data_IF_152695335187
#
_entry.id   IF_152695335187
#
_cell.length_a   1.000
_cell.length_b   1.000
_cell.length_c   1.000
_cell.angle_alpha   90.00
_cell.angle_beta   90.00
_cell.angle_gamma   90.00
#
_symmetry.space_group_name_H-M   'P 1'
#
loop_
_entity.id
_entity.type
_entity.pdbx_description
1 polymer ?
#
# COMPACT_ATOMS: atom_id res chain seq x y z
N UNK A 1 3.73 -17.24 39.71
CA UNK A 1 2.48 -17.48 39.61
C UNK A 1 2.48 -17.51 37.91
N UNK A 2 1.89 -18.91 37.46
CA UNK A 2 2.29 -19.51 36.15
C UNK A 2 0.39 -19.08 35.35
N UNK A 3 0.94 -17.76 34.62
CA UNK A 3 -0.68 -17.59 33.84
C UNK A 3 -1.15 -18.63 32.74
N UNK A 4 -1.60 -19.48 33.01
CA UNK A 4 -2.26 -20.58 31.80
C UNK A 4 -2.37 -19.62 30.50
N UNK A 5 -1.79 -19.53 29.82
CA UNK A 5 -1.62 -19.21 28.39
C UNK A 5 -2.89 -19.92 27.49
N UNK A 6 -3.72 -20.23 27.44
CA UNK A 6 -4.31 -21.47 27.15
C UNK A 6 -5.65 -21.02 26.49
N UNK A 7 -6.53 -19.67 27.22
CA UNK A 7 -7.72 -18.44 26.88
C UNK A 7 -7.56 -18.22 26.23
N UNK A 8 -6.72 -17.43 25.42
CA UNK A 8 -6.59 -16.09 24.51
C UNK A 8 -6.96 -16.54 23.00
N UNK A 9 -7.69 -17.61 22.69
CA UNK A 9 -8.15 -18.90 21.93
C UNK A 9 -9.64 -18.64 21.28
N UNK A 10 -9.47 -18.39 19.87
CA UNK A 10 -10.75 -18.58 18.89
C UNK A 10 -11.32 -17.20 18.71
N UNK A 11 -11.73 -15.94 19.79
CA UNK A 11 -12.62 -14.72 19.20
C UNK A 11 -11.53 -13.56 18.54
N UNK A 12 -10.16 -14.15 18.68
CA UNK A 12 -9.29 -13.06 18.28
C UNK A 12 -8.72 -13.55 16.79
N UNK A 13 -9.47 -14.70 16.66
CA UNK A 13 -8.88 -15.66 15.35
C UNK A 13 -10.54 -15.81 14.69
N UNK A 14 -11.13 -15.17 14.93
CA UNK A 14 -12.24 -15.10 13.90
C UNK A 14 -11.95 -14.79 12.15
N UNK A 15 -12.19 -15.43 11.54
CA UNK A 15 -12.06 -14.84 10.13
C UNK A 15 -12.40 -13.36 10.08
N UNK A 16 -11.25 -12.03 9.90
CA UNK A 16 -11.80 -11.23 9.85
C UNK A 16 -12.34 -10.74 7.94
N UNK A 17 -13.10 -11.62 7.73
CA UNK A 17 -13.62 -11.86 6.06
C UNK A 17 -14.04 -10.72 6.00
N UNK A 18 -14.09 -9.24 6.29
CA UNK A 18 -14.51 -8.13 5.63
C UNK A 18 -13.66 -7.28 6.98
N UNK A 19 -12.22 -7.11 6.26
CA UNK A 19 -11.66 -6.02 7.27
C UNK A 19 -12.56 -4.82 6.76
N UNK A 20 -12.76 -3.90 7.16
CA UNK A 20 -13.77 -2.68 6.91
C UNK A 20 -12.84 -1.60 6.46
N UNK A 21 -12.85 -1.06 5.37
CA UNK A 21 -12.39 -0.08 4.44
C UNK A 21 -13.12 1.01 4.47
N UNK A 22 -12.56 2.31 4.79
CA UNK A 22 -13.63 3.01 4.57
C UNK A 22 -14.03 3.17 2.87
N UNK A 23 -15.40 4.07 3.49
CA UNK A 23 -16.05 4.31 1.89
C UNK A 23 -15.61 5.41 1.53
N UNK A 24 -14.32 5.51 0.64
CA UNK A 24 -13.58 6.84 0.23
C UNK A 24 -14.48 7.51 -0.79
N UNK A 25 -15.35 7.15 -1.35
CA UNK A 25 -16.54 7.74 -2.31
C UNK A 25 -17.17 8.76 -1.72
N UNK A 26 -17.71 8.18 -0.15
CA UNK A 26 -18.30 9.04 0.58
C UNK A 26 -17.37 10.02 1.77
N UNK A 27 -16.23 9.50 1.98
CA UNK A 27 -14.68 10.16 2.96
C UNK A 27 -14.63 11.20 2.43
N UNK A 28 -13.46 10.82 1.20
CA UNK A 28 -12.48 11.08 1.13
C UNK A 28 -13.06 12.44 -0.08
N UNK A 29 -11.88 13.49 -0.17
CA UNK A 29 -12.27 14.50 -1.14
C UNK A 29 -12.09 13.72 -2.70
N UNK A 30 -13.16 14.39 -3.53
CA UNK A 30 -12.69 13.71 -4.99
C UNK A 30 -11.15 14.50 -5.87
N UNK A 31 -10.56 14.00 -6.13
CA UNK A 31 -8.98 14.71 -6.88
C UNK A 31 -10.14 15.85 -7.66
N UNK A 32 -9.00 16.91 -7.41
CA UNK A 32 -9.13 18.25 -8.29
C UNK A 32 -8.52 18.55 -9.37
N UNK A 33 -8.72 19.82 -10.10
CA UNK A 33 -8.07 19.84 -11.20
C UNK A 33 -6.46 19.84 -11.21
N UNK A 34 -6.01 20.06 -10.26
CA UNK A 34 -4.49 20.08 -9.96
C UNK A 34 -3.81 18.57 -10.21
N UNK A 35 -4.94 17.90 -9.49
CA UNK A 35 -3.99 16.21 -9.07
C UNK A 35 -4.59 15.21 -10.64
N UNK A 36 -5.12 16.09 -10.98
CA UNK A 36 -5.80 15.40 -12.57
C UNK A 36 -4.78 15.85 -13.81
N UNK A 37 -3.95 16.87 -13.05
CA UNK A 37 -2.56 17.21 -14.33
C UNK A 37 -1.49 15.95 -14.30
N UNK A 38 -1.37 15.25 -13.45
CA UNK A 38 -0.65 14.79 -12.99
C UNK A 38 -0.49 13.17 -14.43
N UNK A 39 0.16 12.98 -14.70
CA UNK A 39 0.69 12.02 -15.21
C UNK A 39 0.75 10.26 -14.64
N UNK A 40 -0.65 10.07 -14.14
CA UNK A 40 -0.15 8.83 -12.92
C UNK A 40 -0.01 7.63 -13.47
N UNK A 41 0.50 6.35 -12.56
CA UNK A 41 1.21 5.57 -13.37
C UNK A 41 0.01 4.05 -13.36
N UNK A 42 0.45 3.88 -14.27
CA UNK A 42 -0.24 2.29 -14.94
C UNK A 42 0.32 0.96 -14.12
N UNK A 43 -0.18 0.89 -13.27
CA UNK A 43 0.44 -0.19 -12.22
C UNK A 43 -0.27 -1.83 -13.03
N UNK A 44 1.42 -2.47 -12.91
CA UNK A 44 1.30 -3.92 -13.12
C UNK A 44 1.11 -5.04 -12.01
N UNK A 45 0.23 -5.50 -11.61
CA UNK A 45 0.38 -6.15 -10.37
C UNK A 45 0.44 -8.00 -11.24
N UNK A 46 1.03 -8.86 -10.45
CA UNK A 46 0.67 -10.34 -10.65
C UNK A 46 -0.65 -10.49 -10.08
N UNK A 47 -1.34 -11.32 -11.16
CA UNK A 47 -2.60 -11.51 -11.66
C UNK A 47 -2.88 -12.94 -10.29
N UNK A 48 -1.69 -13.43 -9.47
CA UNK A 48 -1.95 -14.02 -8.22
C UNK A 48 -2.88 -13.14 -7.38
N UNK A 49 -2.31 -12.20 -7.08
CA UNK A 49 -2.76 -11.17 -5.80
C UNK A 49 -4.11 -10.55 -6.47
N UNK A 50 -5.07 -10.76 -6.93
CA UNK A 50 -6.22 -10.74 -7.46
C UNK A 50 -7.35 -10.49 -6.68
N UNK A 51 -7.12 -10.86 -5.65
CA UNK A 51 -8.04 -10.76 -4.27
C UNK A 51 -7.71 -9.48 -3.23
N UNK A 52 -6.47 -9.09 -3.66
CA UNK A 52 -5.93 -7.83 -3.02
C UNK A 52 -5.94 -6.61 -3.80
N UNK A 53 -6.70 -6.36 -4.31
CA UNK A 53 -7.34 -5.14 -5.43
C UNK A 53 -6.60 -3.18 -5.21
N UNK A 54 -6.27 -2.92 -5.94
CA UNK A 54 -5.97 -1.34 -5.86
C UNK A 54 -7.14 -0.75 -5.86
N UNK A 55 -7.12 -0.16 -4.70
CA UNK A 55 -8.16 0.83 -4.17
C UNK A 55 -9.09 2.01 -5.04
N UNK A 56 -7.97 2.91 -4.49
CA UNK A 56 -7.79 4.38 -4.86
C UNK A 56 -6.34 4.48 -4.62
N UNK A 57 -6.22 5.90 -5.74
CA UNK A 57 -5.15 6.76 -5.28
C UNK A 57 -5.43 8.10 -4.94
N UNK A 58 -4.44 8.61 -3.49
CA UNK A 58 -4.68 10.06 -3.03
C UNK A 58 -3.33 10.59 -3.05
N UNK A 59 -3.84 11.43 -3.88
CA UNK A 59 -2.61 12.87 -4.39
C UNK A 59 -2.94 14.14 -3.43
N UNK A 60 -1.59 14.10 -2.69
CA UNK A 60 -1.05 15.50 -2.29
C UNK A 60 0.05 16.05 -3.21
N UNK A 61 -0.42 17.39 -3.35
CA UNK A 61 0.01 18.35 -4.10
C UNK A 61 0.37 19.85 -3.74
N UNK A 62 0.18 19.60 -2.21
CA UNK A 62 0.97 20.67 -0.83
C UNK A 62 2.10 21.47 -1.74
N UNK A 63 2.89 20.87 -2.08
CA UNK A 63 4.30 21.20 -2.34
C UNK A 63 4.42 21.42 -3.49
N UNK A 64 4.62 22.64 -4.13
CA UNK A 64 4.72 22.91 -5.95
C UNK A 64 5.64 22.31 -6.32
N UNK A 65 7.03 21.24 -5.87
CA UNK A 65 8.01 20.60 -6.24
C UNK A 65 8.10 19.27 -6.44
N UNK A 66 7.03 18.85 -5.69
CA UNK A 66 6.49 17.35 -4.82
C UNK A 66 5.08 17.08 -5.22
N UNK A 67 4.77 15.76 -5.80
CA UNK A 67 3.72 15.63 -5.40
C UNK A 67 3.63 14.19 -5.29
N UNK A 68 2.77 13.92 -3.73
CA UNK A 68 2.69 12.51 -3.19
C UNK A 68 1.95 11.83 -3.44
N UNK A 69 1.68 10.46 -3.71
CA UNK A 69 0.63 9.71 -4.20
C UNK A 69 0.26 8.62 -3.28
N UNK A 70 -0.36 8.27 -2.58
CA UNK A 70 -0.93 6.89 -1.30
C UNK A 70 -1.50 5.86 -2.24
N UNK A 71 -1.09 5.26 -2.30
CA UNK A 71 -1.55 3.91 -3.29
C UNK A 71 -2.47 2.39 -2.45
N UNK A 72 -3.51 2.83 -2.24
CA UNK A 72 -4.40 2.12 -1.30
C UNK A 72 -4.88 1.04 -1.97
N UNK A 73 -4.46 -0.40 -0.98
CA UNK A 73 -4.43 -1.62 -1.71
C UNK A 73 -5.56 -2.60 -0.63
N UNK A 74 -6.90 -3.32 -0.81
CA UNK A 74 -7.14 -3.71 -0.01
C UNK A 74 -6.59 -4.87 1.33
N UNK A 75 -5.43 -5.37 0.80
CA UNK A 75 -4.74 -6.65 1.85
C UNK A 75 -3.34 -6.73 1.21
N UNK A 76 -2.49 -7.51 1.90
CA UNK A 76 -1.57 -7.74 1.78
C UNK A 76 -1.28 -9.41 1.65
N UNK A 77 -1.46 -10.35 0.83
CA UNK A 77 -1.83 -11.66 1.09
C UNK A 77 -0.46 -12.17 1.65
N UNK A 78 0.05 -12.79 2.13
CA UNK A 78 1.51 -13.83 2.55
C UNK A 78 1.34 -15.18 1.71
N UNK A 79 2.27 -15.23 0.75
CA UNK A 79 2.15 -16.61 0.30
C UNK A 79 2.05 -17.52 0.82
N UNK A 80 2.30 -17.50 1.89
CA UNK A 80 2.48 -18.56 3.53
C UNK A 80 0.68 -18.64 4.61
N UNK A 81 0.11 -19.04 3.87
CA UNK A 81 -1.34 -18.49 4.85
C UNK A 81 -1.45 -18.68 6.40
N UNK A 82 -0.73 -19.37 7.05
CA UNK A 82 -0.32 -19.52 8.50
C UNK A 82 0.55 -17.91 8.66
N UNK A 83 1.72 -17.33 7.94
CA UNK A 83 2.08 -16.15 8.46
C UNK A 83 1.03 -14.78 8.00
N UNK A 84 0.50 -15.11 6.71
CA UNK A 84 -0.46 -14.46 6.51
C UNK A 84 -1.80 -14.16 7.70
N UNK A 85 -2.39 -15.11 8.35
CA UNK A 85 -3.33 -14.68 9.23
C UNK A 85 -2.54 -13.83 10.40
N UNK A 86 -1.24 -14.37 11.06
CA UNK A 86 -0.26 -13.51 12.51
C UNK A 86 -0.37 -12.13 11.50
N UNK A 87 0.09 -11.95 10.11
CA UNK A 87 0.62 -10.44 9.76
C UNK A 87 -0.63 -9.72 9.87
N UNK A 88 -1.96 -10.49 9.36
CA UNK A 88 -3.04 -9.46 10.03
C UNK A 88 -3.37 -9.10 10.87
N UNK A 89 -3.50 -10.20 11.85
CA UNK A 89 -3.73 -10.05 13.54
C UNK A 89 -2.46 -8.84 14.10
N UNK A 90 -1.53 -9.24 13.25
CA UNK A 90 -0.58 -8.27 13.75
C UNK A 90 -0.75 -6.44 13.46
N UNK A 91 -1.04 -6.23 12.10
CA UNK A 91 -1.54 -5.25 11.40
C UNK A 91 -3.00 -4.37 11.95
N UNK A 92 -3.56 -5.25 12.12
CA UNK A 92 -4.99 -5.10 13.28
C UNK A 92 -4.55 -4.64 14.52
N UNK A 93 -3.83 -5.55 15.51
CA UNK A 93 -3.70 -5.54 17.32
C UNK A 93 -2.42 -4.83 17.56
N UNK A 94 -1.17 -4.63 16.57
CA UNK A 94 0.04 -4.30 17.18
C UNK A 94 0.31 -5.60 17.67
N UNK A 95 0.54 -6.60 17.78
CA UNK A 95 0.82 -7.75 18.91
C UNK A 95 1.75 -8.64 18.97
N UNK A 96 2.59 -8.31 17.78
CA UNK A 96 4.12 -9.26 17.26
C UNK A 96 5.28 -8.40 16.38
N UNK A 97 5.85 -8.76 16.23
CA UNK A 97 6.71 -8.01 15.20
C UNK A 97 7.21 -9.61 14.23
N UNK A 98 7.33 -9.42 13.30
CA UNK A 98 7.83 -10.48 12.48
C UNK A 98 9.52 -9.81 12.53
N UNK A 99 10.38 -10.90 12.65
CA UNK A 99 11.69 -10.87 12.68
C UNK A 99 12.38 -12.54 11.03
N UNK A 100 13.38 -11.99 10.48
CA UNK A 100 14.24 -12.76 9.65
C UNK A 100 14.97 -13.71 10.37
N UNK A 101 14.77 -13.76 11.59
CA UNK A 101 15.79 -15.12 12.93
C UNK A 101 15.01 -15.62 13.97
N UNK A 102 14.54 -16.83 13.46
CA UNK A 102 14.33 -17.67 14.56
C UNK A 102 14.43 -16.70 15.95
N UNK A 103 13.07 -16.98 16.69
CA UNK A 103 11.63 -17.70 16.64
C UNK A 103 10.95 -16.86 15.71
N UNK A 104 11.34 -15.74 14.85
CA UNK A 104 10.33 -14.99 13.34
C UNK A 104 9.71 -14.49 13.93
N UNK A 105 8.49 -14.87 15.01
CA UNK A 105 7.43 -13.62 15.75
C UNK A 105 7.74 -13.53 17.15
N UNK A 106 8.03 -12.68 17.46
CA UNK A 106 7.95 -11.93 19.00
C UNK A 106 6.47 -10.77 19.42
N UNK A 107 6.40 -11.41 20.72
CA UNK A 107 5.62 -10.18 21.29
C UNK A 107 5.87 -8.90 21.39
N UNK A 108 5.26 -7.76 20.59
CA UNK A 108 5.31 -6.86 21.16
C UNK A 108 4.25 -6.21 21.35
N UNK A 109 3.74 -4.94 22.14
CA UNK A 109 2.85 -4.02 22.56
C UNK A 109 2.92 -2.82 22.49
N UNK A 110 4.43 -2.28 21.77
CA UNK A 110 4.90 -0.53 21.35
C UNK A 110 4.23 -0.03 20.49
N UNK A 111 3.97 -1.04 19.73
CA UNK A 111 2.86 -0.57 17.91
C UNK A 111 1.39 -0.51 18.60
N UNK A 112 0.98 0.28 18.82
CA UNK A 112 -0.62 0.32 18.49
C UNK A 112 -0.99 -0.88 17.40
N UNK A 113 -0.50 -1.28 16.64
CA UNK A 113 -0.91 -1.36 14.96
C UNK A 113 -1.20 -0.59 14.16
N UNK A 114 -1.85 -0.69 13.23
CA UNK A 114 -2.08 0.27 11.93
C UNK A 114 -3.66 -0.22 11.97
N UNK A 115 -4.53 -0.94 12.59
CA UNK A 115 -5.58 -0.60 12.74
C UNK A 115 -6.61 -0.94 11.39
N UNK A 116 -5.68 -1.43 10.81
CA UNK A 116 -6.61 -2.06 8.94
C UNK A 116 -5.62 -2.98 8.50
N UNK A 117 -5.92 -3.91 7.88
CA UNK A 117 -5.08 -5.21 7.15
C UNK A 117 -5.14 -4.60 5.56
N UNK A 118 -5.89 -4.11 5.30
CA UNK A 118 -5.42 -2.80 3.71
C UNK A 118 -3.86 -2.26 3.88
N UNK A 119 -3.71 -1.89 3.17
CA UNK A 119 -1.75 -1.10 2.74
C UNK A 119 -1.62 -0.07 1.85
N UNK A 120 -1.11 0.89 2.42
CA UNK A 120 -0.87 2.37 1.99
C UNK A 120 0.19 2.77 1.68
N UNK A 121 0.87 2.37 0.49
CA UNK A 121 2.19 2.91 0.11
C UNK A 121 2.60 4.51 -0.83
N UNK A 122 3.26 4.76 -0.36
CA UNK A 122 3.69 6.35 -0.65
C UNK A 122 4.91 6.03 -2.11
N UNK A 123 4.61 6.71 -3.20
CA UNK A 123 5.24 7.20 -4.29
C UNK A 123 5.08 8.65 -4.39
N UNK A 124 6.22 9.07 -4.98
CA UNK A 124 6.85 10.41 -4.40
C UNK A 124 7.09 11.21 -5.95
N UNK A 125 6.74 12.25 -6.41
CA UNK A 125 7.09 12.48 -8.00
C UNK A 125 7.20 14.16 -7.86
N UNK A 126 8.90 13.95 -8.39
CA UNK A 126 9.32 14.98 -8.61
C UNK A 126 8.94 16.21 -9.16
N UNK A 127 7.69 17.33 -9.45
CA UNK A 127 7.26 18.21 -10.66
C UNK A 127 8.01 19.13 -10.72
N UNK A 128 8.86 19.97 -9.82
CA UNK A 128 10.34 20.64 -10.35
C UNK A 128 10.34 21.20 -12.13
N UNK A 129 9.64 22.01 -12.07
CA UNK A 129 10.11 22.60 -13.10
C UNK A 129 8.83 21.90 -14.55
N UNK A 130 7.65 21.66 -13.86
CA UNK A 130 6.55 21.64 -14.56
C UNK A 130 5.92 22.48 -15.23
N UNK A 131 5.26 22.58 -16.16
CA UNK A 131 4.79 22.99 -17.01
C UNK A 131 3.72 23.55 -16.27
N UNK A 132 3.29 24.93 -16.06
CA UNK A 132 2.12 25.46 -15.17
C UNK A 132 0.64 25.24 -15.77
N UNK A 133 0.35 24.48 -16.89
CA UNK A 133 -0.58 24.10 -16.91
C UNK A 133 -0.18 22.78 -18.08
N UNK A 134 -1.28 21.89 -18.38
CA UNK A 134 -0.99 20.55 -19.12
C UNK A 134 -1.13 19.56 -18.32
N UNK A 135 -0.95 18.16 -18.82
CA UNK A 135 -0.25 17.14 -18.13
C UNK A 135 1.20 17.44 -17.82
N UNK A 136 1.59 17.03 -15.79
CA UNK A 136 2.72 17.26 -15.76
C UNK A 136 3.27 15.94 -15.34
N UNK A 137 3.88 15.61 -16.37
CA UNK A 137 5.05 14.40 -16.47
C UNK A 137 6.35 15.34 -15.02
N UNK A 138 6.60 14.10 -14.08
CA UNK A 138 7.51 14.33 -13.21
C UNK A 138 9.16 14.51 -13.91
N UNK A 139 9.84 14.65 -13.13
CA UNK A 139 11.25 14.67 -14.10
C UNK A 139 11.88 12.72 -13.11
N UNK A 140 11.76 12.48 -12.32
CA UNK A 140 11.84 11.36 -11.33
C UNK A 140 10.73 11.25 -10.75
N UNK A 141 10.70 9.70 -10.37
CA UNK A 141 9.84 8.82 -9.13
C UNK A 141 10.70 7.84 -8.47
N UNK A 142 10.17 8.32 -7.06
CA UNK A 142 10.91 7.86 -5.70
C UNK A 142 9.60 7.02 -4.85
N UNK A 143 10.53 5.99 -4.88
CA UNK A 143 10.07 5.06 -3.82
C UNK A 143 10.30 4.74 -2.75
N UNK A 144 9.79 5.73 -1.53
CA UNK A 144 10.44 5.37 0.18
C UNK A 144 10.05 4.76 0.62
N UNK A 145 10.95 3.69 1.01
CA UNK A 145 10.55 3.06 1.64
C UNK A 145 9.46 1.37 1.00
N UNK A 146 9.26 1.45 -0.37
CA UNK A 146 8.28 0.70 -0.95
C UNK A 146 8.92 0.27 -2.22
N UNK A 147 10.69 0.77 -2.13
CA UNK A 147 11.15 -0.22 -3.56
C UNK A 147 11.16 -2.06 -3.45
N UNK A 148 11.19 -2.88 -4.50
CA UNK A 148 11.41 -4.12 -4.16
C UNK A 148 12.86 -4.46 -4.74
N UNK A 149 13.83 -3.41 -4.80
CA UNK A 149 14.77 -3.51 -5.29
C UNK A 149 15.01 -5.39 -6.28
N UNK A 150 15.46 -6.37 -5.70
CA UNK A 150 15.29 -7.74 -6.89
C UNK A 150 14.27 -9.00 -6.17
N UNK A 151 13.56 -8.25 -5.61
CA UNK A 151 12.29 -8.85 -4.61
C UNK A 151 11.61 -9.52 -5.56
N UNK A 152 10.78 -10.88 -5.37
CA UNK A 152 10.13 -11.74 -6.00
C UNK A 152 8.83 -12.00 -5.36
N UNK A 153 7.60 -11.74 -6.01
CA UNK A 153 6.19 -12.36 -5.38
C UNK A 153 6.02 -13.34 -4.21
N UNK A 154 6.92 -13.82 -4.17
CA UNK A 154 7.46 -15.58 -3.67
C UNK A 154 8.10 -15.29 -2.14
N UNK A 155 8.66 -14.14 -1.94
CA UNK A 155 9.69 -13.65 -0.75
C UNK A 155 8.54 -13.72 0.30
N UNK A 156 9.46 -14.50 1.16
CA UNK A 156 8.97 -14.97 2.63
C UNK A 156 8.91 -13.68 3.50
N UNK A 157 10.08 -12.48 3.52
CA UNK A 157 9.39 -11.33 4.50
C UNK A 157 10.44 -10.44 3.37
N UNK A 158 9.07 -9.56 2.73
CA UNK A 158 9.73 -8.33 2.36
C UNK A 158 10.75 -6.97 3.02
N UNK A 159 11.75 -6.95 2.06
CA UNK A 159 12.61 -5.99 2.64
C UNK A 159 12.51 -4.54 2.13
N UNK A 160 12.55 -3.30 2.89
CA UNK A 160 12.04 -2.04 2.66
C UNK A 160 13.23 -1.25 1.87
N UNK A 161 13.26 -1.05 0.51
CA UNK A 161 14.19 -0.11 0.03
C UNK A 161 13.47 0.93 -0.13
N UNK A 162 14.70 2.12 -0.78
CA UNK A 162 14.77 3.24 -1.07
C UNK A 162 15.07 3.27 -2.55
N UNK A 163 14.43 4.26 -3.59
CA UNK A 163 15.21 4.03 -5.13
C UNK A 163 14.24 5.46 -5.44
N UNK A 164 14.82 5.98 -6.30
CA UNK A 164 14.28 7.05 -7.35
C UNK A 164 15.17 7.12 -8.58
N UNK A 165 14.13 6.77 -9.76
CA UNK A 165 14.42 6.79 -10.59
C UNK A 165 13.91 8.05 -11.50
N UNK A 166 14.82 8.08 -12.71
CA UNK A 166 13.86 9.38 -13.64
C UNK A 166 13.19 8.90 -14.76
N UNK A 167 12.00 9.62 -14.68
CA UNK A 167 10.93 9.16 -16.14
C UNK A 167 11.30 8.42 -17.04
N UNK A 168 12.32 8.73 -18.03
CA UNK A 168 12.65 8.06 -19.39
C UNK A 168 13.23 6.83 -19.18
N UNK A 169 13.66 6.26 -17.47
CA UNK A 169 13.93 5.13 -17.04
C UNK A 169 12.70 3.95 -17.17
N UNK A 170 11.23 4.10 -16.77
CA UNK A 170 10.33 3.61 -16.89
C UNK A 170 9.81 3.26 -18.51
N UNK A 171 9.14 1.73 -18.49
CA UNK A 171 8.22 1.50 -19.52
C UNK A 171 7.05 2.59 -19.38
N UNK A 172 6.91 3.04 -20.95
CA UNK A 172 5.19 3.67 -20.99
C UNK A 172 4.14 3.53 -21.65
N UNK A 173 3.17 3.15 -20.98
CA UNK A 173 1.70 2.92 -21.98
C UNK A 173 0.91 4.24 -22.07
N UNK A 174 0.25 4.97 -23.12
CA UNK A 174 -0.08 5.96 -23.61
C UNK A 174 0.40 7.44 -22.44
N UNK A 175 1.65 7.69 -22.41
CA UNK A 175 2.42 8.31 -21.83
C UNK A 175 2.44 8.32 -20.34
N UNK A 176 1.79 7.29 -19.83
CA UNK A 176 1.90 7.40 -18.38
C UNK A 176 2.91 6.09 -17.80
N UNK A 177 3.67 6.29 -16.93
CA UNK A 177 4.83 5.57 -16.23
C UNK A 177 4.19 3.91 -15.89
N UNK A 178 5.03 2.89 -15.87
CA UNK A 178 4.07 1.43 -15.87
C UNK A 178 5.20 1.37 -14.59
N UNK A 179 4.66 1.01 -13.52
CA UNK A 179 5.16 0.95 -11.91
C UNK A 179 4.60 -1.19 -11.93
N UNK A 180 5.95 -1.78 -11.75
CA UNK A 180 5.41 -2.96 -11.17
C UNK A 180 5.56 -3.06 -9.76
N UNK A 181 4.09 -3.93 -9.62
CA UNK A 181 4.12 -4.53 -7.91
C UNK A 181 4.96 -5.88 -7.87
N UNK A 182 6.39 -6.11 -7.15
CA UNK A 182 6.84 -7.11 -7.77
C UNK A 182 6.74 -8.18 -6.10
N UNK A 183 6.13 -7.61 -5.54
CA UNK A 183 6.00 -8.69 -3.87
C UNK A 183 4.45 -8.43 -3.40
N UNK A 184 4.28 -9.63 -2.91
CA UNK A 184 3.14 -9.95 -2.22
C UNK A 184 2.50 -8.87 -1.47
N UNK A 185 3.43 -8.01 -0.18
CA UNK A 185 3.25 -6.95 0.53
C UNK A 185 3.69 -5.60 -0.44
N UNK A 186 2.85 -5.60 -1.67
CA UNK A 186 2.72 -4.10 -2.46
C UNK A 186 4.45 -3.42 -2.82
N UNK A 187 5.64 -4.04 -2.88
CA UNK A 187 6.75 -3.59 -3.09
C UNK A 187 6.70 -3.06 -4.68
N UNK A 188 7.48 -1.67 -4.88
CA UNK A 188 7.38 -1.15 -6.03
C UNK A 188 8.50 -1.05 -7.26
N UNK A 189 8.72 -1.13 -8.19
CA UNK A 189 10.03 -1.09 -9.67
C UNK A 189 9.31 -0.15 -10.59
N UNK A 190 10.93 -0.26 -11.45
CA UNK A 190 10.72 0.47 -12.78
C UNK A 190 10.75 -0.81 -13.29
N UNK A 191 10.90 -2.01 -12.90
CA UNK A 191 10.99 -3.57 -13.30
C UNK A 191 10.24 -4.28 -13.13
N UNK A 192 9.96 -5.04 -13.96
CA UNK A 192 9.13 -6.67 -13.99
C UNK A 192 10.32 -7.92 -13.05
N UNK A 193 10.24 -7.96 -11.94
CA UNK A 193 10.84 -8.86 -11.00
C UNK A 193 10.06 -10.48 -10.97
N UNK A 194 9.08 -10.86 -11.89
CA UNK A 194 8.08 -11.73 -11.84
C UNK A 194 7.94 -11.88 -13.51
N UNK A 195 8.56 -11.99 -14.53
CA UNK A 195 8.86 -12.20 -15.66
C UNK A 195 7.89 -13.46 -16.41
N UNK A 196 8.00 -14.62 -15.65
CA UNK A 196 7.00 -15.71 -15.36
C UNK A 196 5.52 -15.91 -15.19
N UNK A 197 5.15 -14.65 -14.39
CA UNK A 197 3.79 -14.58 -13.89
C UNK A 197 3.16 -13.56 -15.04
N UNK A 198 1.69 -13.95 -14.82
CA UNK A 198 0.32 -13.42 -15.53
C UNK A 198 0.40 -11.55 -14.86
N UNK A 199 0.41 -10.98 -15.32
CA UNK A 199 -0.13 -9.71 -14.85
C UNK A 199 -1.55 -8.82 -15.17
N UNK A 200 -2.01 -8.07 -14.12
CA UNK A 200 -2.99 -7.27 -14.23
C UNK A 200 -2.71 -5.75 -14.39
N UNK A 201 -3.49 -5.01 -14.98
CA UNK A 201 -3.34 -4.04 -15.17
C UNK A 201 -4.06 -3.24 -15.08
N UNK A 202 -3.78 -2.14 -13.72
CA UNK A 202 -4.66 -1.02 -13.26
C UNK A 202 -4.57 0.20 -13.93
N UNK A 203 -5.17 1.00 -14.70
CA UNK A 203 -5.26 2.22 -15.58
C UNK A 203 -6.24 3.00 -14.64
N UNK A 204 -7.29 2.84 -14.54
CA UNK A 204 -8.43 3.58 -14.20
C UNK A 204 -9.03 3.13 -12.72
N UNK A 205 -8.14 4.14 -11.98
CA UNK A 205 -8.41 3.81 -10.26
C UNK A 205 -9.22 5.12 -9.85
N UNK A 206 -10.09 5.20 -8.84
CA UNK A 206 -10.70 6.25 -8.11
C UNK A 206 -9.32 7.22 -7.62
N UNK A 207 -9.13 8.32 -8.14
CA UNK A 207 -8.31 9.24 -7.16
C UNK A 207 -9.11 10.13 -6.71
N UNK A 208 -8.34 10.74 -5.50
CA UNK A 208 -8.86 11.50 -4.23
C UNK A 208 -7.75 12.52 -4.00
N UNK A 209 -8.21 13.59 -3.60
CA UNK A 209 -7.17 14.15 -2.73
C UNK A 209 -6.87 14.40 -1.18
N UNK A 210 -5.16 14.12 -1.00
CA UNK A 210 -4.92 13.76 0.69
C UNK A 210 -3.89 13.36 0.91
N UNK A 211 -3.64 13.64 2.09
CA UNK A 211 -2.45 13.18 2.66
C UNK A 211 -2.50 11.55 3.31
N UNK A 212 -1.55 11.24 3.54
CA UNK A 212 -0.99 10.08 4.19
C UNK A 212 -1.77 9.71 5.61
N UNK A 213 -1.75 10.53 6.34
CA UNK A 213 -2.18 11.04 7.67
C UNK A 213 -3.81 10.83 7.56
N UNK A 214 -4.45 11.76 6.97
CA UNK A 214 -5.95 11.58 6.32
C UNK A 214 -6.66 10.66 5.77
N UNK A 215 -5.35 9.14 5.32
CA UNK A 215 -5.68 7.99 5.06
C UNK A 215 -6.22 7.17 6.35
N UNK A 216 -4.87 7.63 7.25
CA UNK A 216 -4.55 6.68 9.00
C UNK A 216 -5.80 7.05 9.29
N UNK A 217 -6.61 8.85 9.32
CA UNK A 217 -7.13 9.16 10.14
C UNK A 217 -8.82 8.07 9.44
N UNK A 218 -9.20 7.92 8.56
CA UNK A 218 -10.55 7.17 7.89
C UNK A 218 -10.57 6.25 8.44
N UNK A 219 -9.66 5.30 8.64
CA UNK A 219 -8.81 3.75 8.98
C UNK A 219 -9.58 3.98 10.56
N UNK A 220 -8.82 4.65 11.12
CA UNK A 220 -8.85 5.09 12.50
C UNK A 220 -10.54 5.33 12.89
N UNK A 221 -10.99 6.35 12.87
CA UNK A 221 -12.53 5.93 12.53
C UNK A 221 -13.78 5.25 12.22
N UNK A 222 -12.73 4.41 11.24
CA UNK A 222 -13.69 3.28 10.98
C UNK A 222 -13.32 2.38 12.44
N UNK A 223 -11.94 1.96 12.70
CA UNK A 223 -11.71 1.05 13.45
C UNK A 223 -12.36 1.51 15.05
N UNK A 224 -12.09 2.30 15.49
CA UNK A 224 -12.73 3.49 16.33
C UNK A 224 -14.72 2.96 17.04
N UNK A 225 -15.02 3.35 15.69
CA UNK A 225 -16.72 3.04 15.39
C UNK A 225 -16.96 1.37 15.36
N UNK A 226 -16.46 0.51 15.37
CA UNK A 226 -16.59 -1.20 15.22
C UNK A 226 -18.25 -0.90 13.63
N UNK A 227 -18.19 -0.03 13.06
CA UNK A 227 -19.92 0.01 12.93
C UNK A 227 -20.85 0.17 13.62
N UNK A 228 -20.53 0.63 15.00
CA UNK A 228 -21.88 0.92 15.69
C UNK A 228 -21.73 2.75 15.53
N UNK A 229 -22.45 2.86 14.96
CA UNK A 229 -22.35 4.21 15.14
C UNK A 229 -23.45 5.26 16.18
N UNK A 230 -21.90 5.33 17.34
CA UNK A 230 -22.08 5.31 18.35
C UNK A 230 -22.25 7.25 18.74
#
# INVERSE_FOLDING_TARGET
MRIQLVLVSLALLAPLNTCPAPDFARQATPAGAEELQLALPVFRVPSIDSDCPLLAIFVDVSDPNRAELEIVFADEDNPVPFLDYVYDADRWWGLFTLDPIPPFIFFDLSDPGGHRVADVETIQFDTSGAPSSGTIQPSSITFPGTFSDTQQFDVTIAFHHTATFNWADFEHVDGRPVIYINTWNHMFSATNNNPGMAMDEFRDVPVYRGTREEIEAMYEAVWTDFGFDL
#
